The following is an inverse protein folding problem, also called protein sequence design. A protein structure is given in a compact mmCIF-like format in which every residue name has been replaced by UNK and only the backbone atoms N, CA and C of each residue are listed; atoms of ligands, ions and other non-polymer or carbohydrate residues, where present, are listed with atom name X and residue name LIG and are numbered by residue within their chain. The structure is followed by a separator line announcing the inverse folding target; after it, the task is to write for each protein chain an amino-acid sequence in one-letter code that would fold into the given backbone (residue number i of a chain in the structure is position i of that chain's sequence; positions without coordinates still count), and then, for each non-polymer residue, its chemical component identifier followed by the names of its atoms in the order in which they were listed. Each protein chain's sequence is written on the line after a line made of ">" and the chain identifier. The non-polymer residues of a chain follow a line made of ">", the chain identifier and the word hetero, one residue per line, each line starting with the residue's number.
data_IF_586119628967
#
_entry.id   IF_586119628967
#
_cell.length_a   1.000
_cell.length_b   1.000
_cell.length_c   1.000
_cell.angle_alpha   90.00
_cell.angle_beta   90.00
_cell.angle_gamma   90.00
#
_symmetry.space_group_name_H-M   'P 1'
#
loop_
_entity.id
_entity.type
_entity.pdbx_description
1 polymer ?
#
# COMPACT_ATOMS: atom_id res chain seq x y z
N UNK A 1 17.52 -50.77 2.72
CA UNK A 1 15.58 -50.91 2.65
C UNK A 1 15.16 -49.85 3.50
N UNK A 2 14.48 -48.95 2.70
CA UNK A 2 13.49 -48.38 3.75
C UNK A 2 11.95 -48.85 3.83
N UNK A 3 11.42 -49.16 5.10
CA UNK A 3 10.54 -50.17 5.49
C UNK A 3 9.43 -48.88 4.87
N UNK A 4 7.82 -49.17 5.16
CA UNK A 4 6.79 -48.54 4.49
C UNK A 4 6.34 -47.75 5.29
N UNK A 5 6.46 -47.59 6.66
CA UNK A 5 6.45 -46.43 7.66
C UNK A 5 6.98 -45.16 7.51
N UNK A 6 8.25 -45.44 6.76
CA UNK A 6 9.02 -44.16 6.43
C UNK A 6 8.46 -43.51 5.22
N UNK A 7 7.85 -44.81 4.05
CA UNK A 7 7.83 -44.24 2.84
C UNK A 7 6.38 -43.44 2.91
N UNK A 8 6.01 -43.84 3.76
CA UNK A 8 4.59 -43.04 4.59
C UNK A 8 4.41 -41.36 5.16
N UNK A 9 5.43 -41.24 5.72
CA UNK A 9 6.09 -40.60 6.59
C UNK A 9 7.09 -39.28 6.18
N UNK A 10 7.19 -39.46 5.17
CA UNK A 10 7.82 -38.89 3.80
C UNK A 10 6.91 -38.30 2.58
N UNK A 11 5.99 -38.99 2.64
CA UNK A 11 4.69 -38.55 1.30
C UNK A 11 3.89 -37.85 1.88
N UNK A 12 3.59 -37.99 3.44
CA UNK A 12 2.74 -36.79 4.31
C UNK A 12 3.66 -35.55 4.56
N UNK A 13 4.58 -35.55 4.80
CA UNK A 13 5.75 -34.06 5.32
C UNK A 13 6.02 -33.85 3.64
N UNK A 14 5.71 -34.24 2.75
CA UNK A 14 5.91 -33.77 0.76
C UNK A 14 4.47 -32.52 0.56
N UNK A 15 3.41 -33.48 0.81
CA UNK A 15 2.19 -33.22 1.08
C UNK A 15 2.23 -31.84 1.90
N UNK A 16 2.20 -31.98 3.46
CA UNK A 16 2.00 -30.32 3.92
C UNK A 16 2.77 -29.58 3.80
N UNK A 17 4.41 -30.08 2.97
CA UNK A 17 4.94 -29.04 2.58
C UNK A 17 4.43 -28.03 1.33
N UNK A 18 3.72 -28.72 0.75
CA UNK A 18 3.21 -28.70 -0.88
C UNK A 18 1.77 -27.61 -0.43
N UNK A 19 1.07 -27.95 0.37
CA UNK A 19 0.25 -27.25 0.98
C UNK A 19 0.40 -25.88 1.56
N UNK A 20 1.62 -25.63 2.30
CA UNK A 20 2.18 -24.87 2.72
C UNK A 20 2.54 -23.72 1.92
N UNK A 21 3.48 -23.98 0.90
CA UNK A 21 3.71 -23.62 0.03
C UNK A 21 2.61 -23.09 -1.16
N UNK A 22 1.35 -23.66 -1.71
CA UNK A 22 0.07 -23.23 -2.19
C UNK A 22 -0.62 -21.82 -1.30
N UNK A 23 -0.33 -22.19 -0.04
CA UNK A 23 -1.14 -21.27 0.71
C UNK A 23 -0.50 -20.35 1.30
N UNK A 24 0.69 -20.22 0.75
CA UNK A 24 1.79 -19.01 0.61
C UNK A 24 1.44 -17.81 -0.89
N UNK A 25 0.76 -18.49 -1.39
CA UNK A 25 0.37 -17.51 -2.89
C UNK A 25 -0.66 -16.75 -2.29
N UNK A 26 -0.39 -15.21 -1.83
CA UNK A 26 -1.07 -14.38 -2.02
C UNK A 26 -1.53 -13.69 -3.23
N UNK A 27 -3.08 -13.88 -3.73
CA UNK A 27 -3.45 -13.41 -4.50
C UNK A 27 -3.39 -12.01 -5.08
N UNK A 28 -2.33 -11.41 -5.75
CA UNK A 28 -2.02 -9.53 -5.78
C UNK A 28 -3.19 -9.28 -6.51
N UNK A 29 -3.88 -8.50 -5.90
CA UNK A 29 -5.18 -8.01 -6.88
C UNK A 29 -4.30 -7.44 -7.97
N UNK A 30 -4.73 -7.37 -9.06
CA UNK A 30 -4.15 -6.25 -10.49
C UNK A 30 -4.69 -5.09 -10.10
N UNK A 31 -4.89 -4.61 -8.87
CA UNK A 31 -6.05 -3.00 -9.19
C UNK A 31 -5.06 -2.09 -9.69
N UNK A 32 -5.18 -1.34 -11.18
CA UNK A 32 -4.53 -0.69 -11.74
C UNK A 32 -3.75 -0.15 -10.59
N UNK A 33 -2.66 0.61 -11.08
CA UNK A 33 -2.04 1.77 -10.88
C UNK A 33 -2.91 3.06 -11.06
N UNK A 34 -2.92 3.96 -9.90
CA UNK A 34 -3.73 5.43 -10.30
C UNK A 34 -3.32 6.02 -11.72
N UNK A 35 -2.44 5.99 -12.04
CA UNK A 35 -2.36 6.18 -13.70
C UNK A 35 -2.66 5.33 -14.80
N UNK A 36 -3.11 4.62 -14.62
CA UNK A 36 -4.05 3.15 -15.54
C UNK A 36 -5.41 3.41 -15.14
N UNK A 37 -6.09 3.66 -13.88
CA UNK A 37 -7.02 3.75 -14.02
C UNK A 37 -8.11 4.43 -14.79
N UNK A 38 -9.60 4.26 -14.43
CA UNK A 38 -10.05 5.36 -15.38
C UNK A 38 -10.87 6.55 -14.64
N UNK A 39 -10.77 6.81 -13.70
CA UNK A 39 -11.13 7.71 -12.67
C UNK A 39 -10.57 9.24 -12.92
N UNK A 40 -11.03 9.83 -12.73
CA UNK A 40 -10.16 11.21 -13.04
C UNK A 40 -9.70 11.68 -11.40
N UNK A 41 -8.32 12.51 -11.74
CA UNK A 41 -7.34 12.57 -10.81
C UNK A 41 -7.31 13.75 -10.52
N UNK A 42 -7.96 14.56 -9.62
CA UNK A 42 -8.27 15.97 -9.72
C UNK A 42 -7.31 17.20 -9.18
N UNK A 43 -6.14 16.17 -8.08
CA UNK A 43 -5.34 16.05 -7.42
C UNK A 43 -5.99 16.79 -6.21
N UNK A 44 -5.02 16.80 -4.54
CA UNK A 44 -5.08 16.86 -3.81
C UNK A 44 -5.32 18.19 -3.03
N UNK A 45 -5.19 19.24 -4.04
CA UNK A 45 -5.17 20.70 -3.72
C UNK A 45 -6.70 21.37 -3.89
N UNK A 46 -7.97 19.78 -4.76
CA UNK A 46 -9.09 20.42 -5.14
C UNK A 46 -10.04 20.31 -3.84
N UNK A 47 -8.97 19.87 -2.25
CA UNK A 47 -9.73 19.54 -1.05
C UNK A 47 -9.05 20.15 -0.06
N UNK A 48 -8.56 21.32 -0.75
CA UNK A 48 -7.39 22.03 -0.08
C UNK A 48 -8.31 23.42 0.87
N UNK A 49 -9.57 23.73 0.51
CA UNK A 49 -10.73 24.64 1.32
C UNK A 49 -10.81 24.06 2.33
N UNK A 50 -11.17 25.42 3.05
CA UNK A 50 -11.55 25.45 4.29
C UNK A 50 -13.10 24.73 4.66
N UNK A 51 -13.73 24.45 3.90
CA UNK A 51 -15.06 23.53 4.40
C UNK A 51 -15.14 22.24 3.69
N UNK A 52 -14.02 21.95 3.21
CA UNK A 52 -13.71 20.23 2.65
C UNK A 52 -12.63 19.65 3.92
N UNK A 53 -11.26 20.30 3.57
CA UNK A 53 -10.28 19.46 4.20
C UNK A 53 -9.09 20.30 4.87
N UNK A 54 -9.08 21.88 4.27
CA UNK A 54 -8.56 22.48 4.65
C UNK A 54 -8.37 23.61 5.94
N UNK A 55 -9.28 23.37 6.55
CA UNK A 55 -9.60 24.14 7.95
C UNK A 55 -8.19 24.83 8.52
N UNK A 56 -7.73 25.58 9.02
CA UNK A 56 -6.74 26.02 9.53
C UNK A 56 -6.21 25.28 10.79
N UNK A 57 -7.37 25.18 11.46
CA UNK A 57 -8.10 23.86 13.11
C UNK A 57 -8.78 23.10 12.81
N UNK A 58 -8.88 21.89 13.90
CA UNK A 58 -9.89 20.74 13.68
C UNK A 58 -11.16 21.43 14.08
N UNK A 59 -12.41 20.78 13.39
CA UNK A 59 -13.68 21.55 13.90
C UNK A 59 -14.17 20.44 14.89
N UNK A 60 -14.95 20.65 16.01
CA UNK A 60 -15.46 20.16 17.46
C UNK A 60 -16.50 19.35 16.58
N UNK A 61 -17.24 20.16 16.05
CA UNK A 61 -18.93 19.66 15.51
C UNK A 61 -19.09 18.80 14.20
N UNK A 62 -17.61 18.65 13.88
CA UNK A 62 -17.60 17.38 12.82
C UNK A 62 -17.23 16.07 13.12
N UNK A 63 -17.69 15.02 12.58
CA UNK A 63 -17.12 13.75 12.60
C UNK A 63 -15.58 13.51 12.23
N UNK A 64 -14.85 14.38 11.22
CA UNK A 64 -13.77 14.53 10.93
C UNK A 64 -13.32 15.81 11.44
N UNK A 65 -11.61 16.02 10.93
CA UNK A 65 -11.33 17.20 11.52
C UNK A 65 -11.42 18.22 10.92
N UNK A 66 -11.67 18.17 9.70
CA UNK A 66 -11.36 19.24 8.40
C UNK A 66 -10.04 19.96 7.94
N UNK A 67 -9.31 19.96 8.79
CA UNK A 67 -7.75 20.13 8.95
C UNK A 67 -6.94 19.41 8.11
N UNK A 68 -7.21 18.09 7.53
CA UNK A 68 -6.55 16.95 6.86
C UNK A 68 -5.28 17.50 6.21
N UNK A 69 -5.84 18.09 4.78
CA UNK A 69 -5.29 18.26 4.07
C UNK A 69 -3.64 19.40 4.30
N UNK A 70 -3.83 20.40 5.60
CA UNK A 70 -2.96 21.40 6.15
C UNK A 70 -1.83 20.50 6.88
N UNK A 71 -2.91 19.71 7.85
CA UNK A 71 -1.79 18.25 8.29
C UNK A 71 -0.95 17.87 7.37
N UNK A 72 -1.59 17.25 6.52
CA UNK A 72 -0.86 16.51 5.47
C UNK A 72 0.38 17.47 4.94
N UNK A 73 0.03 18.46 4.24
CA UNK A 73 1.05 19.04 3.47
C UNK A 73 2.08 19.75 4.45
N UNK A 74 2.10 19.59 5.51
CA UNK A 74 2.98 20.66 6.49
C UNK A 74 3.79 19.49 7.63
N UNK A 75 3.20 18.41 7.90
CA UNK A 75 4.02 17.75 8.63
C UNK A 75 3.48 15.88 7.96
N UNK A 76 3.05 15.82 7.47
CA UNK A 76 3.61 14.47 6.56
C UNK A 76 4.55 14.17 5.62
N UNK A 77 5.68 13.29 5.30
CA UNK A 77 6.37 13.02 4.46
C UNK A 77 5.52 11.96 3.31
N UNK A 78 4.81 11.79 3.51
CA UNK A 78 4.03 11.50 2.14
C UNK A 78 3.88 12.83 1.35
N UNK A 79 3.53 13.88 1.88
CA UNK A 79 3.16 14.89 0.78
C UNK A 79 4.81 15.38 0.22
N UNK A 80 5.33 14.67 0.25
CA UNK A 80 6.93 14.98 -0.32
C UNK A 80 7.91 14.13 -0.60
N UNK A 81 6.90 12.78 -0.77
CA UNK A 81 7.32 11.01 -0.99
C UNK A 81 7.93 11.14 -2.95
N UNK A 82 7.17 12.36 -4.11
CA UNK A 82 7.80 11.85 -5.13
C UNK A 82 8.86 12.84 -5.70
N UNK A 83 9.21 13.58 -4.46
CA UNK A 83 10.59 14.73 -4.68
C UNK A 83 11.74 13.46 -4.39
N UNK A 84 11.54 12.46 -3.43
CA UNK A 84 12.64 11.36 -3.47
C UNK A 84 12.81 10.75 -4.43
N UNK A 85 11.43 10.34 -5.25
CA UNK A 85 11.90 9.61 -6.43
C UNK A 85 13.08 10.67 -7.65
N UNK A 86 13.30 11.68 -7.64
CA UNK A 86 13.67 12.59 -8.41
C UNK A 86 15.28 12.80 -7.74
N UNK A 87 15.65 11.97 -6.97
CA UNK A 87 17.22 11.91 -6.50
C UNK A 87 17.89 11.32 -7.12
N UNK A 88 19.34 11.29 -7.17
CA UNK A 88 20.18 10.62 -8.12
C UNK A 88 20.15 9.11 -7.65
N UNK A 89 20.10 8.77 -6.24
CA UNK A 89 19.77 7.54 -6.06
C UNK A 89 18.55 6.57 -6.43
N UNK A 90 17.36 7.34 -6.25
CA UNK A 90 16.12 6.79 -6.56
C UNK A 90 16.14 6.38 -8.37
N UNK A 91 17.04 7.63 -9.10
CA UNK A 91 17.49 7.24 -10.56
C UNK A 91 18.38 6.34 -10.98
N UNK A 92 18.82 6.26 -10.36
CA UNK A 92 20.10 5.22 -10.11
C UNK A 92 19.18 3.33 -10.24
N UNK A 93 18.22 3.23 -9.16
CA UNK A 93 17.62 2.16 -8.98
C UNK A 93 16.34 2.13 -10.33
N UNK A 94 16.03 2.96 -10.93
CA UNK A 94 15.31 3.29 -11.78
C UNK A 94 15.60 2.51 -12.92
N UNK A 95 17.06 2.59 -13.29
CA UNK A 95 18.07 2.16 -14.32
C UNK A 95 18.31 0.82 -14.41
#
# INVERSE_FOLDING_TARGET
>A
MLNARRLFCLALAGIALAWMVAAGQAVADDAPLPQNDKVMHLGVASCASSTCHGAVTSFTQSTVLLNEYVTWVRKDKHAKAYEVLLNDESKRIAR
#
